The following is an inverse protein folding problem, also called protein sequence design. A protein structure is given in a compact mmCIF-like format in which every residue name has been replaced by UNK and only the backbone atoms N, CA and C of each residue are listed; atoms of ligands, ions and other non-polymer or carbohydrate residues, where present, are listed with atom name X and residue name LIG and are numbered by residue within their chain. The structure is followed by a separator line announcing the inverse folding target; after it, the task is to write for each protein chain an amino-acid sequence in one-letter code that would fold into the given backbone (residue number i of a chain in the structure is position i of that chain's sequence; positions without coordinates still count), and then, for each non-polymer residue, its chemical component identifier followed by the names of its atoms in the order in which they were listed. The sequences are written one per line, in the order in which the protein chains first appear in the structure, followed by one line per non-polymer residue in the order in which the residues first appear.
data_IF_457203817150
#
_entry.id   IF_457203817150
#
_cell.length_a   1.000
_cell.length_b   1.000
_cell.length_c   1.000
_cell.angle_alpha   90.00
_cell.angle_beta   90.00
_cell.angle_gamma   90.00
#
_symmetry.space_group_name_H-M   'P 1'
#
loop_
_entity.id
_entity.type
_entity.pdbx_description
1 polymer ?
#
# COMPACT_ATOMS: atom_id res chain seq x y z
N UNK A 1 23.42 9.95 -9.69
CA UNK A 1 23.06 8.49 -9.10
C UNK A 1 22.28 7.13 -10.29
N UNK A 2 23.38 6.88 -10.57
CA UNK A 2 23.26 5.56 -12.09
C UNK A 2 22.74 4.31 -11.19
N UNK A 3 20.79 4.46 -11.48
CA UNK A 3 19.94 3.13 -11.08
C UNK A 3 20.02 2.66 -12.62
N UNK A 4 21.23 2.79 -13.42
CA UNK A 4 21.43 1.91 -14.47
C UNK A 4 21.60 0.73 -14.32
N UNK A 5 20.27 -0.02 -15.29
CA UNK A 5 20.52 -1.44 -15.20
C UNK A 5 19.89 -2.27 -13.99
N UNK A 6 19.05 -2.21 -12.61
CA UNK A 6 18.38 -2.91 -12.67
C UNK A 6 17.65 -3.74 -13.71
N UNK A 7 17.78 -4.97 -13.44
CA UNK A 7 16.78 -6.06 -14.51
C UNK A 7 15.55 -6.44 -14.20
N UNK A 8 14.36 -6.30 -14.98
CA UNK A 8 13.24 -6.22 -14.49
C UNK A 8 12.44 -7.90 -13.84
N UNK A 9 13.79 -8.53 -14.02
CA UNK A 9 13.51 -9.80 -13.24
C UNK A 9 13.55 -9.76 -11.54
N UNK A 10 14.26 -8.46 -11.37
CA UNK A 10 14.18 -7.63 -9.76
C UNK A 10 13.19 -7.34 -9.08
N UNK A 11 12.43 -6.86 -10.14
CA UNK A 11 11.05 -6.24 -9.58
C UNK A 11 9.97 -7.24 -9.59
N UNK A 12 10.10 -8.71 -10.42
CA UNK A 12 9.37 -9.92 -10.40
C UNK A 12 9.96 -10.42 -9.15
N UNK A 13 11.15 -10.89 -8.83
CA UNK A 13 11.41 -10.89 -7.44
C UNK A 13 11.24 -10.74 -6.10
N UNK A 14 10.78 -8.95 -6.54
CA UNK A 14 10.65 -8.30 -5.14
C UNK A 14 9.04 -8.74 -4.86
N UNK A 15 7.90 -8.64 -6.02
CA UNK A 15 6.22 -9.03 -5.96
C UNK A 15 6.24 -10.67 -5.37
N UNK A 16 7.09 -11.28 -5.84
CA UNK A 16 6.77 -12.93 -5.35
C UNK A 16 7.60 -13.18 -3.87
N UNK A 17 8.36 -12.27 -3.56
CA UNK A 17 9.14 -12.31 -2.03
C UNK A 17 7.78 -11.60 -0.99
N UNK A 18 7.26 -10.50 -1.40
CA UNK A 18 5.86 -9.53 -1.14
C UNK A 18 4.77 -10.56 -0.86
N UNK A 19 4.39 -11.38 -2.12
CA UNK A 19 3.48 -12.31 -2.09
C UNK A 19 3.63 -13.53 -1.36
N UNK A 20 4.74 -14.25 -1.02
CA UNK A 20 5.02 -15.11 0.19
C UNK A 20 4.92 -14.72 1.06
N UNK A 21 6.11 -13.64 1.63
CA UNK A 21 5.99 -12.95 2.99
C UNK A 21 3.97 -12.75 3.78
N UNK A 22 3.33 -12.07 2.48
CA UNK A 22 2.22 -11.48 2.88
C UNK A 22 1.16 -13.06 3.46
N UNK A 23 1.47 -14.12 2.00
CA UNK A 23 0.66 -15.45 2.68
C UNK A 23 0.63 -16.00 4.03
N UNK A 24 2.33 -15.98 4.50
CA UNK A 24 3.04 -16.57 5.89
C UNK A 24 2.39 -15.84 6.71
N UNK A 25 2.34 -14.60 6.66
CA UNK A 25 1.73 -13.74 7.79
C UNK A 25 0.47 -14.05 7.71
N UNK A 26 -0.67 -14.22 6.87
CA UNK A 26 -1.90 -14.36 6.79
C UNK A 26 -2.33 -15.93 7.63
N UNK A 27 -1.47 -16.61 7.67
CA UNK A 27 -1.44 -18.10 7.47
C UNK A 27 -1.86 -18.45 9.24
N UNK A 28 -0.83 -17.74 10.41
CA UNK A 28 -1.24 -18.38 11.53
C UNK A 28 -2.82 -17.71 12.21
N UNK A 29 -2.77 -16.27 11.86
CA UNK A 29 -4.34 -15.91 11.88
C UNK A 29 -5.51 -16.93 11.16
N UNK A 30 -5.36 -17.19 9.96
CA UNK A 30 -6.64 -17.59 9.05
C UNK A 30 -6.36 -19.05 9.94
N UNK A 31 -5.65 -19.80 10.28
CA UNK A 31 -5.79 -21.32 11.23
C UNK A 31 -6.11 -21.66 11.93
N UNK A 32 -6.15 -20.13 12.57
CA UNK A 32 -6.83 -19.78 14.24
C UNK A 32 -8.32 -19.59 14.45
N UNK A 33 -8.50 -18.98 13.23
CA UNK A 33 -9.93 -18.36 13.28
C UNK A 33 -10.79 -19.66 13.37
N UNK A 34 -12.01 -19.55 14.23
CA UNK A 34 -13.21 -20.25 13.79
C UNK A 34 -14.50 -19.94 13.91
N UNK A 35 -15.58 -20.58 13.74
CA UNK A 35 -16.65 -19.97 13.86
C UNK A 35 -17.07 -20.25 15.13
N UNK A 36 -16.89 -18.99 16.29
CA UNK A 36 -17.63 -18.61 17.35
C UNK A 36 -18.81 -18.20 17.85
N UNK A 37 -19.80 -19.05 18.64
CA UNK A 37 -21.08 -18.75 19.11
C UNK A 37 -21.47 -17.85 19.67
N UNK A 38 -21.55 -16.55 19.85
CA UNK A 38 -21.93 -15.02 20.92
C UNK A 38 -23.34 -15.10 21.12
N UNK A 39 -23.98 -15.45 21.96
CA UNK A 39 -25.21 -15.56 21.85
C UNK A 39 -26.31 -16.10 20.74
N UNK A 40 -27.22 -15.72 20.59
CA UNK A 40 -27.72 -15.89 18.84
C UNK A 40 -27.34 -15.87 17.62
N UNK A 41 -25.76 -14.85 17.53
CA UNK A 41 -24.78 -14.90 16.60
C UNK A 41 -23.78 -15.84 16.39
N UNK A 42 -23.47 -16.40 15.23
CA UNK A 42 -22.44 -17.03 14.69
C UNK A 42 -21.35 -16.13 14.12
N UNK A 43 -19.97 -16.07 14.64
CA UNK A 43 -18.92 -14.92 14.53
C UNK A 43 -17.95 -15.39 14.22
N UNK A 44 -17.56 -15.09 12.94
CA UNK A 44 -15.71 -15.55 12.39
C UNK A 44 -14.50 -14.53 13.57
N UNK A 45 -14.05 -15.33 14.73
CA UNK A 45 -13.28 -14.84 15.40
C UNK A 45 -12.07 -15.99 16.59
N UNK A 46 -11.43 -15.22 16.98
CA UNK A 46 -10.38 -16.06 17.49
C UNK A 46 -10.91 -16.40 18.68
N UNK A 47 -10.98 -18.06 19.61
CA UNK A 47 -11.80 -18.52 20.48
C UNK A 47 -10.89 -18.04 21.54
N UNK A 48 -11.54 -18.02 23.00
CA UNK A 48 -11.07 -17.80 24.50
C UNK A 48 -9.59 -18.35 24.31
N UNK A 49 -9.06 -19.17 24.40
CA UNK A 49 -7.53 -19.83 24.31
C UNK A 49 -6.91 -19.05 23.47
N UNK A 50 -6.90 -18.15 22.29
CA UNK A 50 -6.18 -17.76 21.47
C UNK A 50 -6.80 -16.18 21.18
N UNK A 51 -7.60 -15.32 22.15
CA UNK A 51 -7.44 -14.34 22.04
C UNK A 51 -6.40 -13.36 21.83
N UNK A 52 -5.05 -13.83 22.84
CA UNK A 52 -3.89 -13.18 22.49
C UNK A 52 -3.16 -12.42 20.75
N UNK A 53 -3.56 -13.92 19.92
CA UNK A 53 -3.45 -13.56 18.56
C UNK A 53 -4.36 -12.44 18.14
N UNK A 54 -5.21 -11.76 18.57
CA UNK A 54 -6.06 -10.33 17.90
C UNK A 54 -5.21 -9.70 17.61
N UNK A 55 -4.21 -9.44 18.97
CA UNK A 55 -3.08 -8.47 18.81
C UNK A 55 -1.93 -8.84 17.34
N UNK A 56 -1.62 -9.68 17.26
CA UNK A 56 -0.64 -10.59 16.64
C UNK A 56 -1.83 -10.34 14.87
N UNK A 57 -2.99 -10.38 15.12
CA UNK A 57 -3.85 -10.33 13.77
C UNK A 57 -4.10 -8.43 13.40
N UNK A 58 -3.87 -7.49 14.11
CA UNK A 58 -4.03 -6.53 14.09
C UNK A 58 -2.77 -5.73 13.26
N UNK A 59 -1.68 -6.01 14.15
CA UNK A 59 -0.37 -5.62 14.37
C UNK A 59 0.35 -5.95 12.86
N UNK A 60 0.05 -7.27 12.47
CA UNK A 60 1.00 -8.29 11.46
C UNK A 60 -0.25 -8.58 10.60
N UNK A 61 -1.02 -9.31 10.46
CA UNK A 61 -1.97 -9.68 9.63
C UNK A 61 -2.71 -8.91 8.93
N UNK A 62 -3.07 -8.27 9.65
CA UNK A 62 -4.22 -7.21 9.05
C UNK A 62 -3.70 -5.44 8.53
N UNK A 63 -2.47 -5.76 8.36
CA UNK A 63 -1.75 -4.66 7.90
C UNK A 63 -2.02 -3.31 8.63
N UNK A 64 -2.36 -3.39 9.41
CA UNK A 64 -2.88 -2.61 10.17
C UNK A 64 -1.64 -1.70 11.21
N UNK A 65 -0.60 -1.90 10.91
CA UNK A 65 0.30 -1.11 12.11
C UNK A 65 1.49 -0.85 11.17
N UNK A 66 2.40 -2.50 11.06
CA UNK A 66 3.16 -2.37 10.72
C UNK A 66 3.41 -1.91 9.37
N UNK A 67 2.74 -2.36 8.60
CA UNK A 67 2.45 -1.73 7.29
C UNK A 67 2.81 -0.41 6.62
N UNK A 68 2.25 0.34 7.83
CA UNK A 68 2.00 2.11 7.42
C UNK A 68 3.38 2.23 8.25
N UNK A 69 3.75 1.81 9.82
CA UNK A 69 4.97 2.52 10.08
C UNK A 69 6.06 2.19 8.71
N UNK A 70 6.18 0.97 8.45
CA UNK A 70 7.09 0.81 7.32
C UNK A 70 6.92 1.63 5.51
N UNK A 71 5.64 2.13 5.54
CA UNK A 71 5.47 2.74 4.15
C UNK A 71 5.80 4.37 4.58
N UNK A 72 5.29 4.75 6.09
CA UNK A 72 5.89 5.98 6.58
C UNK A 72 7.37 6.55 6.04
N UNK A 73 8.53 5.45 6.74
CA UNK A 73 9.71 5.75 7.05
C UNK A 73 10.08 5.64 5.65
N UNK A 74 9.62 4.76 4.20
CA UNK A 74 9.78 4.97 2.93
C UNK A 74 9.46 6.28 2.32
N UNK A 75 8.08 6.87 3.37
CA UNK A 75 7.51 7.68 2.77
C UNK A 75 8.52 9.32 3.09
N UNK A 76 8.82 9.02 4.27
CA UNK A 76 10.21 10.30 4.71
C UNK A 76 11.35 9.97 3.71
N UNK A 77 11.85 8.82 3.54
CA UNK A 77 12.72 8.94 2.57
C UNK A 77 12.41 9.34 1.53
N UNK A 78 11.70 9.26 0.73
CA UNK A 78 11.56 9.33 -1.08
C UNK A 78 11.11 11.01 -0.45
N UNK A 79 10.43 11.62 0.37
CA UNK A 79 10.05 12.98 0.50
C UNK A 79 11.39 14.15 0.89
N UNK A 80 12.35 12.93 1.04
CA UNK A 80 13.88 13.91 1.64
C UNK A 80 14.52 13.45 0.45
N UNK A 81 14.47 12.93 -0.54
CA UNK A 81 15.20 12.31 -2.22
C UNK A 81 14.83 13.93 -2.73
N UNK A 82 13.37 13.68 -3.12
CA UNK A 82 12.53 15.12 -3.54
C UNK A 82 12.85 16.56 -2.89
N UNK A 83 12.96 16.37 -1.72
CA UNK A 83 13.54 18.00 -1.08
C UNK A 83 14.67 17.98 -1.91
N UNK A 84 16.05 17.35 -1.61
CA UNK A 84 17.33 17.15 -1.70
C UNK A 84 17.26 17.57 -3.46
N UNK A 85 16.66 17.03 -3.99
CA UNK A 85 16.72 17.21 -5.87
C UNK A 85 15.96 18.83 -5.71
N UNK A 86 14.67 19.01 -5.08
CA UNK A 86 14.06 20.17 -5.42
C UNK A 86 14.96 21.58 -4.62
N UNK A 87 15.90 21.31 -3.92
CA UNK A 87 17.11 22.27 -3.50
C UNK A 87 18.10 22.16 -4.63
N UNK A 88 18.64 21.39 -4.61
CA UNK A 88 19.90 21.52 -6.47
C UNK A 88 19.24 21.83 -7.07
N UNK A 89 18.02 21.59 -7.73
CA UNK A 89 17.35 22.53 -8.79
C UNK A 89 17.60 24.21 -8.27
N UNK A 90 17.48 24.70 -7.60
CA UNK A 90 17.33 26.37 -7.51
C UNK A 90 18.44 26.46 -8.30
N UNK A 91 19.91 25.75 -8.68
CA UNK A 91 20.82 26.30 -9.07
C UNK A 91 21.11 25.85 -10.54
N UNK A 92 20.51 25.02 -11.02
CA UNK A 92 20.90 24.05 -12.85
C UNK A 92 19.28 23.97 -12.88
N UNK A 93 19.49 24.87 -14.19
CA UNK A 93 18.13 24.79 -14.84
C UNK A 93 18.29 23.06 -15.85
N UNK A 94 17.02 23.17 -15.99
CA UNK A 94 16.54 21.79 -17.00
C UNK A 94 17.20 20.33 -16.67
N UNK A 95 15.90 19.80 -16.35
CA UNK A 95 15.86 18.08 -15.69
C UNK A 95 15.52 17.30 -17.60
N UNK A 96 15.92 16.27 -17.47
CA UNK A 96 15.57 15.21 -18.60
C UNK A 96 13.97 14.75 -18.68
N UNK A 97 13.92 14.23 -19.27
CA UNK A 97 12.18 13.87 -19.46
C UNK A 97 11.93 12.77 -18.62
N UNK A 98 13.23 11.77 -18.20
CA UNK A 98 13.21 10.39 -17.22
C UNK A 98 12.96 10.88 -15.68
N UNK A 99 14.19 12.35 -15.58
CA UNK A 99 13.96 12.55 -13.89
C UNK A 99 12.41 13.61 -13.68
N UNK A 100 11.91 13.88 -14.54
CA UNK A 100 10.49 14.50 -14.52
C UNK A 100 9.32 13.15 -13.64
N UNK A 101 10.02 12.02 -14.76
CA UNK A 101 9.00 10.89 -14.68
C UNK A 101 9.05 10.00 -13.42
N UNK A 102 10.38 9.56 -12.85
CA UNK A 102 10.92 9.23 -11.61
C UNK A 102 10.61 9.89 -10.45
N UNK A 103 10.27 11.46 -10.65
CA UNK A 103 9.50 12.13 -9.25
C UNK A 103 8.07 12.26 -9.53
N UNK A 104 8.18 12.49 -10.42
CA UNK A 104 6.13 12.09 -11.00
C UNK A 104 5.72 11.08 -10.33
N UNK A 105 6.25 9.68 -10.59
CA UNK A 105 6.27 8.71 -9.99
C UNK A 105 6.40 7.92 -8.48
N UNK A 106 7.68 9.33 -7.44
CA UNK A 106 7.91 9.07 -6.35
C UNK A 106 6.77 9.96 -5.99
N UNK A 107 5.99 11.52 -6.51
CA UNK A 107 5.22 12.07 -5.69
C UNK A 107 3.78 11.35 -5.70
N UNK A 108 3.70 10.21 -7.01
CA UNK A 108 2.54 9.55 -6.91
C UNK A 108 2.58 8.90 -5.66
N UNK A 109 3.33 7.93 -5.55
CA UNK A 109 3.65 6.67 -4.42
C UNK A 109 3.34 7.45 -3.21
N UNK A 110 3.70 8.66 -3.03
CA UNK A 110 3.77 9.85 -1.64
C UNK A 110 2.58 10.17 -0.83
N UNK A 111 1.67 10.02 -2.48
CA UNK A 111 -0.19 10.31 -2.13
C UNK A 111 -0.58 9.31 -1.98
N UNK A 112 -0.36 7.96 -2.40
CA UNK A 112 -0.99 6.67 -2.16
C UNK A 112 -0.71 6.64 -1.01
N UNK A 113 0.61 6.39 -0.44
CA UNK A 113 0.63 6.04 0.83
C UNK A 113 0.71 7.00 1.98
N UNK A 114 0.32 7.90 1.55
CA UNK A 114 -0.59 8.81 3.01
C UNK A 114 -1.66 8.79 2.99
N UNK A 115 -2.65 8.75 1.79
CA UNK A 115 -4.08 8.15 2.21
C UNK A 115 -4.15 6.85 2.68
N UNK A 116 -3.02 5.66 1.98
CA UNK A 116 -2.80 4.37 2.98
C UNK A 116 -3.48 4.33 4.56
N UNK A 117 -2.24 5.37 4.88
CA UNK A 117 -1.36 5.37 6.70
C UNK A 117 -2.80 6.18 7.19
N UNK A 118 -3.11 7.45 6.56
CA UNK A 118 -4.77 8.29 7.16
C UNK A 118 -5.87 7.14 7.32
N UNK A 119 -6.24 6.55 5.79
CA UNK A 119 -7.29 5.19 6.09
C UNK A 119 -7.09 3.76 7.14
N UNK A 120 -5.84 3.30 7.36
CA UNK A 120 -5.32 2.39 8.03
C UNK A 120 -5.03 2.43 9.68
N UNK A 121 -5.27 3.76 9.80
CA UNK A 121 -4.39 4.00 11.59
C UNK A 121 -5.63 3.94 11.98
N UNK A 122 -6.90 4.90 11.84
CA UNK A 122 -8.34 4.71 12.95
C UNK A 122 -8.71 3.51 13.02
N UNK A 123 -8.77 2.76 12.49
CA UNK A 123 -9.03 0.97 12.41
C UNK A 123 -8.15 0.31 13.63
N UNK A 124 -6.86 0.70 13.15
CA UNK A 124 -5.54 -0.02 14.19
C UNK A 124 -5.87 0.44 15.56
N UNK A 125 -5.69 1.75 15.95
CA UNK A 125 -6.15 1.91 17.34
C UNK A 125 -7.03 1.88 17.67
N UNK A 126 -8.59 1.76 16.51
CA UNK A 126 -9.50 1.06 17.78
C UNK A 126 -10.02 0.06 18.10
N UNK A 127 -9.03 -1.11 17.42
CA UNK A 127 -9.03 -2.20 17.52
C UNK A 127 -7.98 -2.67 18.93
N UNK A 128 -6.90 -1.86 18.78
CA UNK A 128 -5.91 -2.38 20.10
C UNK A 128 -6.79 -1.76 21.35
N UNK A 129 -7.54 -0.21 20.93
CA UNK A 129 -8.25 0.17 22.47
C UNK A 129 -8.99 -0.80 22.19
N UNK A 130 -9.76 -1.67 22.12
CA UNK A 130 -11.11 -2.48 21.90
C UNK A 130 -10.23 -3.46 22.81
N UNK A 131 -8.98 -4.53 22.45
CA UNK A 131 -9.35 -5.47 23.16
C UNK A 131 -8.35 -4.88 24.52
N UNK A 132 -7.10 -3.71 24.59
CA UNK A 132 -7.07 -3.67 25.80
C UNK A 132 -7.92 -3.35 26.87
N UNK A 133 -8.92 -2.41 26.84
CA UNK A 133 -10.14 -2.21 27.49
C UNK A 133 -11.02 -3.45 28.11
N UNK A 134 -10.88 -4.31 27.04
CA UNK A 134 -12.03 -5.90 27.27
C UNK A 134 -10.87 -6.72 28.30
N UNK A 135 -9.62 -6.25 28.30
CA UNK A 135 -8.38 -7.31 29.16
C UNK A 135 -8.01 -6.50 30.28
N UNK A 136 -8.52 -4.83 30.41
CA UNK A 136 -8.02 -4.37 31.77
C UNK A 136 -9.38 -4.25 32.49
N UNK A 137 -10.68 -3.72 31.86
CA UNK A 137 -11.28 -4.07 32.79
C UNK A 137 -12.92 -4.25 31.54
N UNK A 138 -13.56 -6.00 31.74
CA UNK A 138 -14.13 -5.84 31.24
C UNK A 138 -15.59 -5.55 31.62
N UNK A 139 -15.82 -5.20 32.60
CA UNK A 139 -17.13 -4.46 32.99
C UNK A 139 -17.71 -3.27 32.40
N UNK A 140 -16.43 -2.75 31.63
CA UNK A 140 -17.02 -1.30 30.59
C UNK A 140 -17.22 -1.84 29.28
N UNK A 141 -18.55 -2.96 29.14
CA UNK A 141 -19.09 -3.45 27.82
C UNK A 141 -19.45 -2.45 26.88
N UNK A 142 -20.01 -1.42 27.14
CA UNK A 142 -20.17 0.09 26.33
C UNK A 142 -18.98 0.69 25.56
N UNK A 143 -18.12 0.56 26.44
CA UNK A 143 -16.75 1.06 25.89
C UNK A 143 -16.23 0.09 24.55
N UNK A 144 -16.21 -0.86 25.29
CA UNK A 144 -15.40 -2.03 24.68
C UNK A 144 -16.07 -2.20 23.33
N UNK A 145 -17.97 -2.31 22.87
CA UNK A 145 -18.41 -2.26 22.10
C UNK A 145 -18.45 -0.92 21.39
N UNK A 146 -18.20 0.19 21.88
CA UNK A 146 -17.99 1.63 21.09
C UNK A 146 -16.86 1.28 20.70
N UNK A 147 -16.01 0.98 20.99
CA UNK A 147 -14.41 0.76 20.35
C UNK A 147 -14.60 -0.17 18.71
N UNK A 148 -15.25 -1.42 19.11
CA UNK A 148 -14.93 -2.58 17.89
C UNK A 148 -16.51 -1.59 16.74
N UNK A 149 -17.34 -1.06 17.35
CA UNK A 149 -17.85 -0.37 16.42
C UNK A 149 -17.18 0.93 15.64
N UNK A 150 -16.55 1.55 16.12
CA UNK A 150 -15.78 2.78 15.67
C UNK A 150 -14.21 1.67 14.59
N UNK A 151 -14.04 0.41 14.94
CA UNK A 151 -13.11 -0.37 14.05
C UNK A 151 -13.86 -0.38 12.91
N UNK A 152 -15.10 -1.18 12.92
CA UNK A 152 -16.07 -1.51 12.24
C UNK A 152 -15.91 -0.22 11.05
N UNK A 153 -16.79 0.59 11.51
CA UNK A 153 -17.20 1.80 10.56
C UNK A 153 -15.44 2.13 9.91
N UNK A 154 -14.65 2.44 10.70
CA UNK A 154 -12.67 2.47 10.49
C UNK A 154 -12.95 1.35 9.06
N UNK A 155 -12.94 0.46 8.87
CA UNK A 155 -13.10 -0.37 7.80
C UNK A 155 -13.28 -0.06 6.74
N UNK A 156 -14.59 0.80 6.61
CA UNK A 156 -14.87 1.46 5.36
C UNK A 156 -14.37 2.35 5.00
N UNK A 157 -13.18 2.95 5.36
CA UNK A 157 -12.26 3.79 4.57
C UNK A 157 -11.10 3.51 3.95
N UNK A 158 -10.97 1.71 4.09
CA UNK A 158 -10.41 1.00 3.04
C UNK A 158 -11.37 0.92 1.20
N UNK A 159 -12.30 1.22 1.79
CA UNK A 159 -12.86 1.43 0.41
C UNK A 159 -13.32 2.88 0.00
N UNK A 160 -12.50 3.75 0.34
CA UNK A 160 -12.59 5.20 0.41
C UNK A 160 -11.25 4.85 -0.63
N UNK A 161 -9.71 4.61 0.53
CA UNK A 161 -8.55 4.15 -0.05
C UNK A 161 -7.95 4.03 -1.52
N UNK A 162 -9.08 2.97 -1.77
CA UNK A 162 -9.73 2.48 -3.01
C UNK A 162 -9.64 3.16 -4.01
N UNK A 163 -10.85 3.69 -3.79
CA UNK A 163 -11.25 4.54 -4.95
C UNK A 163 -10.34 5.98 -5.17
N UNK A 164 -9.51 6.51 -4.05
CA UNK A 164 -8.75 7.44 -4.30
C UNK A 164 -7.49 6.76 -5.02
N UNK A 165 -6.91 5.52 -4.85
CA UNK A 165 -5.84 4.86 -5.44
C UNK A 165 -6.24 4.89 -6.96
N UNK A 166 -7.27 4.57 -7.53
CA UNK A 166 -7.99 4.57 -8.81
C UNK A 166 -7.86 6.06 -9.32
N UNK A 167 -8.69 7.11 -8.87
CA UNK A 167 -8.32 8.47 -8.90
C UNK A 167 -6.88 8.96 -9.61
N UNK A 168 -6.17 8.40 -8.17
CA UNK A 168 -4.55 9.15 -8.81
C UNK A 168 -4.39 8.55 -9.74
N UNK A 169 -4.00 6.85 -9.89
CA UNK A 169 -3.54 5.77 -11.16
C UNK A 169 -4.40 6.75 -12.76
N UNK A 170 -5.77 6.95 -12.32
CA UNK A 170 -6.14 7.63 -13.36
C UNK A 170 -5.56 8.99 -14.25
N UNK A 171 -5.77 9.87 -13.11
CA UNK A 171 -5.02 11.17 -13.53
C UNK A 171 -3.58 11.42 -14.16
N UNK A 172 -2.52 10.75 -13.37
CA UNK A 172 -1.21 10.59 -13.16
C UNK A 172 -0.73 9.83 -13.86
N UNK A 173 -0.92 8.51 -14.23
CA UNK A 173 -0.71 7.30 -15.31
C UNK A 173 -1.39 7.38 -16.55
N UNK A 174 -2.25 8.22 -16.62
CA UNK A 174 -3.21 7.92 -18.13
C UNK A 174 -3.45 6.80 -18.34
N UNK A 175 -3.54 5.96 -17.82
CA UNK A 175 -4.64 4.36 -17.65
C UNK A 175 -5.88 4.20 -18.74
N UNK A 176 -6.31 5.29 -18.84
CA UNK A 176 -8.08 5.69 -19.66
C UNK A 176 -7.05 5.62 -21.24
N UNK A 177 -5.93 6.44 -21.69
CA UNK A 177 -5.40 6.24 -22.68
C UNK A 177 -5.07 5.04 -23.16
N UNK A 178 -4.45 3.81 -22.30
CA UNK A 178 -3.69 3.04 -22.89
C UNK A 178 -5.24 1.69 -22.83
N UNK A 179 -5.74 1.63 -21.76
CA UNK A 179 -7.03 0.80 -21.82
C UNK A 179 -7.94 1.34 -23.48
N UNK A 180 -8.51 2.49 -23.20
CA UNK A 180 -8.70 3.07 -24.86
C UNK A 180 -8.65 2.75 -26.16
N UNK A 181 -6.93 2.75 -25.85
CA UNK A 181 -6.53 2.24 -27.75
C UNK A 181 -6.63 0.53 -27.67
N UNK A 182 -6.16 -0.21 -26.11
CA UNK A 182 -6.48 -1.33 -25.98
C UNK A 182 -7.96 -1.91 -26.63
N UNK A 183 -8.99 -1.24 -26.03
CA UNK A 183 -10.17 -1.60 -26.47
C UNK A 183 -10.78 -0.96 -27.94
N UNK A 184 -9.67 -0.44 -28.38
CA UNK A 184 -9.73 0.13 -29.72
C UNK A 184 -9.16 -0.55 -30.90
N UNK A 185 -8.45 -1.92 -30.51
CA UNK A 185 -7.89 -2.84 -31.15
C UNK A 185 -7.03 -2.33 -32.15
N UNK A 186 -5.97 -1.72 -31.84
CA UNK A 186 -4.73 -1.06 -32.26
C UNK A 186 -3.74 -2.35 -31.92
N UNK A 187 -3.60 -3.10 -32.90
CA UNK A 187 -2.72 -4.09 -33.07
C UNK A 187 -1.09 -3.46 -32.47
N UNK A 188 -0.59 -3.54 -31.52
CA UNK A 188 0.90 -2.82 -30.96
C UNK A 188 2.09 -4.00 -32.05
N UNK A 189 1.62 -3.64 -33.49
CA UNK A 189 3.38 -4.21 -33.70
C UNK A 189 4.60 -3.46 -32.98
N UNK A 190 4.44 -2.90 -32.41
CA UNK A 190 5.48 -2.42 -31.68
C UNK A 190 5.14 -2.86 -29.58
N UNK A 191 5.75 -3.69 -29.25
CA UNK A 191 5.17 -4.08 -27.93
C UNK A 191 6.35 -3.74 -26.93
N UNK A 192 6.61 -2.06 -27.23
CA UNK A 192 7.54 -1.20 -26.49
C UNK A 192 7.00 0.37 -26.47
N UNK A 193 6.19 0.31 -26.00
CA UNK A 193 5.75 1.27 -25.31
C UNK A 193 5.00 1.67 -23.88
N UNK A 194 4.61 0.28 -23.29
CA UNK A 194 5.30 0.22 -21.81
C UNK A 194 6.00 -0.09 -21.34
N UNK A 195 7.03 -0.08 -22.10
CA UNK A 195 8.64 0.12 -21.33
C UNK A 195 8.85 1.47 -21.51
N UNK A 196 8.71 2.28 -22.41
CA UNK A 196 9.16 3.59 -22.40
C UNK A 196 8.59 4.39 -21.76
N UNK A 197 7.72 4.30 -20.63
CA UNK A 197 6.68 5.22 -19.59
C UNK A 197 7.83 4.51 -18.28
N UNK A 198 8.64 3.72 -18.24
CA UNK A 198 9.30 2.88 -17.39
C UNK A 198 10.91 3.13 -17.69
N UNK A 199 11.30 2.84 -18.60
CA UNK A 199 12.65 2.91 -19.61
C UNK A 199 13.34 4.19 -19.78
N UNK A 200 13.49 4.78 -19.24
CA UNK A 200 14.54 5.63 -19.65
C UNK A 200 15.47 5.06 -20.58
N UNK A 201 15.39 5.24 -22.13
CA UNK A 201 16.67 4.83 -22.74
C UNK A 201 17.52 5.37 -23.12
N UNK A 202 18.77 5.51 -22.95
CA UNK A 202 20.05 5.35 -23.58
C UNK A 202 20.16 5.02 -24.91
N UNK A 203 19.91 5.83 -25.81
CA UNK A 203 20.71 5.04 -27.05
C UNK A 203 21.99 5.93 -27.77
N UNK A 204 23.05 5.35 -27.63
CA UNK A 204 24.32 5.74 -28.34
C UNK A 204 23.68 5.76 -29.70
N UNK A 205 24.55 6.64 -30.43
CA UNK A 205 24.74 6.61 -31.73
C UNK A 205 25.82 5.18 -31.85
N UNK A 206 25.22 4.75 -33.26
CA UNK A 206 26.57 4.24 -33.86
C UNK A 206 26.49 4.26 -35.22
N UNK A 207 27.69 4.90 -35.23
CA UNK A 207 28.38 5.56 -36.59
C UNK A 207 28.41 4.32 -37.10
N UNK A 208 28.04 3.45 -38.24
CA UNK A 208 28.56 3.17 -39.83
C UNK A 208 28.05 3.11 -40.62
#
# INVERSE_FOLDING_TARGET
MEFSNIPRRYGWYAVLITLFISLFMLLPATALIMWTPIGDKLICWFPEPYQYMEYYHTLISNAAVLQPLAITVINIIIFSIIRRLAKQKQSEAVWTNQAKQSVRACVVLLIVSCVYVVCALPQSVAYICAYTIARTDPSQTRAIRLAYNVADLSWNLYFLRDVVYLIVMFRFMGIFRWCYEVIRGREHRDACLMSDTFLGQDNMTIMH
#
